data_IF_251324423131
#
_entry.id   IF_251324423131
#
_cell.length_a   1.000
_cell.length_b   1.000
_cell.length_c   1.000
_cell.angle_alpha   90.00
_cell.angle_beta   90.00
_cell.angle_gamma   90.00
#
_symmetry.space_group_name_H-M   'P 1'
#
loop_
_entity.id
_entity.type
_entity.pdbx_description
1 polymer ?
#
# COMPACT_ATOMS: atom_id res chain seq x y z
N UNK A 1 -12.75 47.54 72.39
CA UNK A 1 -12.80 48.36 71.39
C UNK A 1 -12.83 47.58 69.82
N UNK A 2 -13.92 47.21 69.60
CA UNK A 2 -13.29 46.28 68.08
C UNK A 2 -13.43 47.03 66.56
N UNK A 3 -12.54 46.23 65.83
CA UNK A 3 -13.03 46.33 64.22
C UNK A 3 -12.03 47.34 63.51
N UNK A 4 -11.26 46.99 62.63
CA UNK A 4 -11.78 45.39 61.55
C UNK A 4 -10.49 45.24 60.26
N UNK A 5 -10.39 44.25 59.79
CA UNK A 5 -10.59 44.15 58.19
C UNK A 5 -9.94 44.76 57.90
N UNK A 6 -8.60 44.31 56.47
CA UNK A 6 -8.90 43.56 55.49
C UNK A 6 -7.15 43.17 55.28
N UNK A 7 -7.08 41.59 55.52
CA UNK A 7 -6.26 41.06 54.04
C UNK A 7 -7.05 40.82 53.06
N UNK A 8 -6.23 42.06 51.75
CA UNK A 8 -6.62 41.41 50.53
C UNK A 8 -5.96 40.16 50.09
N UNK A 9 -6.18 38.99 50.12
CA UNK A 9 -6.01 38.20 49.34
C UNK A 9 -6.23 38.34 47.81
N UNK A 10 -5.12 38.35 47.19
CA UNK A 10 -4.82 38.45 45.48
C UNK A 10 -4.85 37.43 44.80
N UNK A 11 -6.57 36.51 45.43
CA UNK A 11 -6.97 35.53 45.19
C UNK A 11 -7.34 35.47 43.71
N UNK A 12 -6.44 34.94 42.56
CA UNK A 12 -6.91 34.38 41.73
C UNK A 12 -8.37 34.47 40.52
N UNK A 13 -8.20 35.60 39.61
CA UNK A 13 -8.73 35.88 38.78
C UNK A 13 -8.90 34.63 37.77
N UNK A 14 -8.60 33.33 37.86
CA UNK A 14 -8.68 32.41 36.66
C UNK A 14 -10.25 32.09 36.05
N UNK A 15 -10.79 32.95 35.48
CA UNK A 15 -12.28 33.37 34.84
C UNK A 15 -11.80 33.78 33.38
N UNK A 16 -12.45 32.86 32.67
CA UNK A 16 -12.76 33.33 30.73
C UNK A 16 -12.58 31.83 29.94
N UNK A 17 -11.60 31.47 29.75
CA UNK A 17 -10.98 30.21 29.20
C UNK A 17 -12.02 29.02 28.86
N UNK A 18 -13.55 28.86 29.22
CA UNK A 18 -14.62 27.82 28.90
C UNK A 18 -15.36 27.63 28.19
N UNK A 19 -15.50 28.57 27.02
CA UNK A 19 -16.70 28.44 26.20
C UNK A 19 -16.12 28.08 25.00
N UNK A 20 -15.02 28.69 24.46
CA UNK A 20 -14.55 28.39 22.90
C UNK A 20 -13.71 27.51 22.73
N UNK A 21 -13.86 26.08 23.48
CA UNK A 21 -12.91 24.76 23.03
C UNK A 21 -13.97 24.08 23.08
N UNK A 22 -15.11 24.47 23.50
CA UNK A 22 -16.30 22.92 22.93
C UNK A 22 -17.07 23.51 21.11
N UNK A 23 -16.99 24.58 21.08
CA UNK A 23 -17.38 25.15 19.46
C UNK A 23 -15.79 24.21 18.80
N UNK A 24 -14.82 24.24 18.91
CA UNK A 24 -13.91 24.08 18.31
C UNK A 24 -13.75 21.76 18.32
N UNK A 25 -14.34 21.45 19.40
CA UNK A 25 -14.09 20.25 19.48
C UNK A 25 -15.35 19.73 18.35
N UNK A 26 -16.64 20.47 18.66
CA UNK A 26 -17.48 20.04 18.04
C UNK A 26 -17.41 20.10 16.10
N UNK A 27 -16.85 21.37 15.80
CA UNK A 27 -16.12 21.00 14.31
C UNK A 27 -15.61 20.50 13.83
N UNK A 28 -14.11 19.78 14.82
CA UNK A 28 -13.30 18.50 14.66
C UNK A 28 -14.34 17.52 14.83
N UNK A 29 -15.13 17.17 15.56
CA UNK A 29 -15.85 15.77 15.80
C UNK A 29 -16.74 15.76 14.00
N UNK A 30 -16.99 16.98 13.33
CA UNK A 30 -18.20 17.03 12.19
C UNK A 30 -16.93 16.37 11.15
N UNK A 31 -15.78 17.41 11.34
CA UNK A 31 -14.94 17.29 9.88
C UNK A 31 -13.78 15.96 9.94
N UNK A 32 -13.12 15.13 11.61
CA UNK A 32 -12.63 14.21 11.58
C UNK A 32 -13.25 12.76 10.61
N UNK A 33 -14.48 11.93 10.62
CA UNK A 33 -14.70 11.21 9.82
C UNK A 33 -14.10 11.24 8.10
N UNK A 34 -14.73 12.66 7.60
CA UNK A 34 -14.07 13.06 6.85
C UNK A 34 -12.44 12.58 6.21
N UNK A 35 -12.19 13.62 7.07
CA UNK A 35 -10.43 13.42 7.02
C UNK A 35 -10.09 11.94 7.00
N UNK A 36 -10.33 11.09 8.08
CA UNK A 36 -10.03 10.13 8.64
C UNK A 36 -10.38 8.65 7.33
N UNK A 37 -11.38 8.97 6.57
CA UNK A 37 -11.73 8.49 5.26
C UNK A 37 -10.85 8.19 4.28
N UNK A 38 -10.47 9.79 4.17
CA UNK A 38 -9.47 11.05 3.32
C UNK A 38 -8.14 9.97 3.40
N UNK A 39 -7.66 9.62 4.47
CA UNK A 39 -6.22 9.59 4.68
C UNK A 39 -6.16 8.11 4.70
N UNK A 40 -6.75 7.34 5.18
CA UNK A 40 -7.19 6.02 5.68
C UNK A 40 -7.29 5.37 4.05
N UNK A 41 -8.17 5.88 3.29
CA UNK A 41 -8.51 5.79 1.82
C UNK A 41 -7.34 5.54 1.10
N UNK A 42 -6.64 6.81 0.93
CA UNK A 42 -5.19 7.33 0.30
C UNK A 42 -4.12 6.41 0.96
N UNK A 43 -4.24 5.81 2.33
CA UNK A 43 -3.11 5.02 2.37
C UNK A 43 -3.34 3.32 1.16
N UNK A 44 -4.51 3.20 1.34
CA UNK A 44 -4.88 1.68 0.88
C UNK A 44 -4.86 1.58 -0.15
N UNK A 45 -5.41 2.84 -1.27
CA UNK A 45 -5.00 3.29 -2.75
C UNK A 45 -3.34 3.13 -3.04
N UNK A 46 -2.37 3.90 -1.98
CA UNK A 46 -1.10 4.03 -2.51
C UNK A 46 -0.56 2.30 -2.81
N UNK A 47 -0.97 1.56 -1.39
CA UNK A 47 -0.86 0.32 -1.32
C UNK A 47 -0.93 -0.17 -2.90
N UNK A 48 -2.55 -0.39 -3.35
CA UNK A 48 -2.85 -1.20 -4.24
C UNK A 48 -1.95 -0.72 -5.62
N UNK A 49 -1.94 0.30 -5.60
CA UNK A 49 -0.80 1.05 -6.84
C UNK A 49 0.66 0.76 -6.62
N UNK A 50 1.47 0.63 -5.55
CA UNK A 50 2.98 -0.15 -4.90
C UNK A 50 2.13 -1.50 -5.42
N UNK A 51 1.35 -2.70 -5.60
CA UNK A 51 1.83 -3.64 -5.13
C UNK A 51 1.04 -3.92 -6.98
N UNK A 52 0.02 -3.25 -7.86
CA UNK A 52 0.54 -3.30 -9.11
C UNK A 52 1.40 -2.70 -9.67
N UNK A 53 2.40 -1.98 -9.25
CA UNK A 53 3.48 -1.41 -10.03
C UNK A 53 4.58 -2.79 -9.38
N UNK A 54 4.68 -3.41 -8.23
CA UNK A 54 5.85 -4.42 -8.19
C UNK A 54 5.17 -5.45 -8.61
N UNK A 55 3.90 -6.02 -9.02
CA UNK A 55 3.99 -6.83 -10.24
C UNK A 55 4.47 -6.85 -11.36
N UNK A 56 4.06 -5.47 -12.00
CA UNK A 56 4.32 -5.30 -13.31
C UNK A 56 6.27 -5.12 -13.62
N UNK A 57 6.96 -4.91 -12.49
CA UNK A 57 8.36 -4.85 -12.43
C UNK A 57 8.98 -6.10 -12.39
N UNK A 58 8.09 -6.97 -11.50
CA UNK A 58 8.54 -8.19 -11.09
C UNK A 58 8.36 -8.98 -13.08
N UNK A 59 7.17 -9.10 -13.54
CA UNK A 59 7.09 -9.68 -14.35
C UNK A 59 7.71 -9.13 -15.88
N UNK A 60 8.08 -7.52 -15.78
CA UNK A 60 9.22 -7.52 -16.77
C UNK A 60 10.74 -7.93 -16.96
N UNK A 61 11.14 -7.81 -15.51
CA UNK A 61 12.46 -8.67 -15.01
C UNK A 61 12.29 -9.85 -15.57
N UNK A 62 11.31 -10.54 -15.12
CA UNK A 62 11.12 -12.29 -14.77
C UNK A 62 10.96 -12.10 -17.18
N UNK A 63 10.24 -11.77 -17.46
CA UNK A 63 9.82 -12.08 -19.01
C UNK A 63 11.04 -11.51 -20.08
N UNK A 64 11.77 -10.18 -19.14
CA UNK A 64 13.23 -10.25 -19.68
C UNK A 64 14.40 -10.86 -20.11
N UNK A 65 14.36 -11.98 -18.32
CA UNK A 65 15.39 -13.03 -18.26
C UNK A 65 15.12 -14.19 -19.15
N UNK A 66 13.69 -14.48 -18.93
CA UNK A 66 13.47 -15.45 -19.77
C UNK A 66 13.46 -15.61 -21.09
N UNK A 67 13.41 -14.14 -22.29
CA UNK A 67 13.62 -13.81 -23.60
C UNK A 67 15.13 -13.97 -23.91
N UNK A 68 16.04 -14.13 -22.57
CA UNK A 68 17.64 -14.64 -23.38
C UNK A 68 17.31 -15.84 -23.86
N UNK A 69 18.87 -16.15 -24.96
CA UNK A 69 19.24 -17.06 -25.25
C UNK A 69 19.68 -18.57 -24.32
N UNK A 70 19.53 -19.65 -23.98
CA UNK A 70 19.60 -20.40 -22.97
C UNK A 70 19.00 -20.27 -21.37
N UNK A 71 18.37 -18.85 -21.20
CA UNK A 71 17.38 -18.90 -20.26
C UNK A 71 16.17 -19.90 -19.24
N UNK A 72 16.58 -20.42 -18.75
CA UNK A 72 15.22 -21.38 -17.82
C UNK A 72 13.82 -20.76 -17.20
N UNK A 73 12.95 -21.46 -16.93
CA UNK A 73 11.93 -21.06 -16.26
C UNK A 73 12.10 -20.58 -14.84
N UNK A 74 12.81 -21.04 -14.30
CA UNK A 74 13.40 -21.40 -13.16
C UNK A 74 14.51 -20.10 -12.56
N UNK A 75 15.07 -19.36 -13.56
CA UNK A 75 16.08 -18.12 -14.14
C UNK A 75 15.15 -17.23 -13.92
N UNK A 76 14.06 -17.25 -14.30
CA UNK A 76 13.14 -15.96 -14.83
C UNK A 76 12.20 -15.76 -13.14
N UNK A 77 11.53 -17.50 -13.06
CA UNK A 77 10.69 -17.41 -11.67
C UNK A 77 11.94 -16.65 -10.62
N UNK A 78 13.30 -17.13 -10.35
CA UNK A 78 14.15 -16.82 -9.59
C UNK A 78 14.29 -15.20 -9.37
N UNK A 79 14.09 -14.73 -10.58
CA UNK A 79 14.43 -12.86 -11.07
C UNK A 79 13.60 -12.43 -10.05
N UNK A 80 11.80 -12.63 -10.67
CA UNK A 80 10.83 -12.51 -10.36
C UNK A 80 10.93 -12.27 -8.76
N UNK A 81 10.23 -13.45 -7.85
CA UNK A 81 10.94 -14.11 -6.94
C UNK A 81 11.85 -13.00 -5.94
N UNK A 82 13.50 -12.26 -6.45
CA UNK A 82 13.84 -11.60 -5.60
C UNK A 82 13.44 -9.77 -5.84
N UNK A 83 12.93 -9.66 -7.06
CA UNK A 83 11.48 -8.33 -6.76
C UNK A 83 10.81 -8.49 -5.96
N UNK A 84 9.78 -9.37 -6.11
CA UNK A 84 8.81 -9.70 -4.96
C UNK A 84 8.77 -9.67 -3.71
N UNK A 85 9.82 -10.38 -3.50
CA UNK A 85 10.59 -10.77 -1.73
C UNK A 85 11.42 -9.15 -1.43
N UNK A 86 12.03 -8.57 -2.52
CA UNK A 86 12.57 -7.54 -1.75
C UNK A 86 11.46 -6.35 -1.49
N UNK A 87 10.45 -6.22 -2.23
CA UNK A 87 9.14 -5.65 -2.20
C UNK A 87 8.29 -5.87 -1.05
N UNK A 88 8.55 -6.82 -0.50
CA UNK A 88 7.61 -7.44 0.59
C UNK A 88 5.81 -7.70 -0.08
N UNK A 89 6.14 -8.32 -1.27
CA UNK A 89 4.90 -8.63 -1.68
C UNK A 89 4.33 -10.42 -1.11
N UNK A 90 2.86 -10.50 -0.37
CA UNK A 90 2.68 -11.46 -0.25
C UNK A 90 1.79 -12.08 -0.91
N UNK A 91 2.09 -13.70 -0.90
CA UNK A 91 0.86 -14.33 -1.33
C UNK A 91 1.17 -14.29 -2.92
N UNK A 92 2.00 -14.13 -3.64
CA UNK A 92 2.41 -14.14 -5.42
C UNK A 92 2.21 -14.87 -6.07
N UNK A 93 1.46 -15.40 -7.33
CA UNK A 93 2.09 -16.23 -8.03
C UNK A 93 2.62 -16.19 -9.44
N UNK A 94 3.57 -16.55 -9.74
CA UNK A 94 4.29 -16.58 -10.76
C UNK A 94 4.07 -17.51 -11.92
N UNK A 95 3.29 -17.17 -13.17
CA UNK A 95 2.90 -18.67 -14.30
C UNK A 95 3.80 -17.36 -15.78
N UNK A 96 4.09 -18.96 -16.42
CA UNK A 96 4.56 -18.57 -17.96
C UNK A 96 3.81 -19.23 -18.93
N UNK A 97 2.51 -18.99 -19.52
CA UNK A 97 1.75 -19.68 -20.03
C UNK A 97 1.86 -20.01 -21.67
N UNK A 98 3.37 -19.55 -21.60
CA UNK A 98 3.34 -20.09 -23.30
C UNK A 98 4.97 -21.17 -23.02
N UNK A 99 5.51 -21.03 -21.74
CA UNK A 99 6.18 -21.72 -21.00
C UNK A 99 7.64 -20.96 -21.67
N UNK A 100 8.97 -21.28 -21.06
CA UNK A 100 10.34 -20.62 -21.15
C UNK A 100 11.20 -21.58 -22.13
N UNK A 101 11.29 -22.81 -21.94
CA UNK A 101 12.42 -23.83 -21.97
C UNK A 101 12.30 -24.19 -23.69
N UNK A 102 11.13 -24.48 -24.36
CA UNK A 102 11.67 -24.85 -25.63
C UNK A 102 10.74 -23.91 -26.90
N UNK A 103 11.05 -22.25 -25.80
CA UNK A 103 10.59 -21.74 -27.40
C UNK A 103 11.89 -21.14 -27.92
N UNK A 104 11.52 -20.75 -29.64
CA UNK A 104 12.62 -20.52 -30.26
C UNK A 104 12.48 -19.14 -30.67
N UNK A 105 13.32 -18.46 -31.18
CA UNK A 105 13.93 -17.04 -31.32
C UNK A 105 12.71 -16.49 -32.18
N UNK A 106 12.16 -15.76 -31.58
CA UNK A 106 10.93 -14.73 -32.49
C UNK A 106 9.78 -15.06 -31.83
N UNK A 107 9.68 -16.54 -31.16
CA UNK A 107 8.75 -16.78 -30.40
C UNK A 107 8.04 -15.72 -28.91
N UNK A 108 6.71 -15.43 -29.09
CA UNK A 108 6.52 -15.08 -27.85
C UNK A 108 6.73 -15.50 -26.48
N UNK A 109 7.38 -14.76 -25.05
CA UNK A 109 7.71 -15.31 -23.81
C UNK A 109 6.54 -14.54 -23.25
N UNK A 110 5.71 -15.36 -22.29
CA UNK A 110 4.48 -14.44 -21.71
C UNK A 110 4.96 -14.96 -20.18
N UNK A 111 5.05 -13.44 -19.27
CA UNK A 111 5.15 -13.96 -18.35
C UNK A 111 3.57 -13.47 -17.29
N UNK A 112 3.01 -13.91 -16.37
CA UNK A 112 2.03 -13.59 -15.30
C UNK A 112 2.05 -13.27 -14.39
N UNK A 113 2.22 -12.33 -13.19
CA UNK A 113 2.47 -12.34 -12.28
C UNK A 113 1.06 -11.73 -11.53
N UNK A 114 0.90 -12.38 -10.30
CA UNK A 114 -0.64 -12.18 -9.48
C UNK A 114 -0.57 -11.92 -8.01
N UNK A 115 -1.24 -11.22 -7.54
CA UNK A 115 -1.51 -11.29 -5.76
C UNK A 115 -2.88 -10.60 -5.25
N UNK A 116 -3.37 -11.64 -4.38
CA UNK A 116 -3.99 -10.72 -3.32
C UNK A 116 -4.34 -9.46 -2.74
N UNK A 117 -5.22 -8.77 -2.87
CA UNK A 117 -4.87 -7.58 -2.10
C UNK A 117 -4.99 -7.36 -0.72
N UNK A 118 -5.89 -8.02 -0.46
CA UNK A 118 -5.98 -8.71 1.18
C UNK A 118 -4.76 -9.04 1.82
N UNK A 119 -3.98 -9.62 1.22
CA UNK A 119 -2.76 -10.25 2.40
C UNK A 119 -1.81 -8.85 2.18
N UNK A 120 -2.00 -8.20 0.89
CA UNK A 120 -1.05 -6.97 0.69
C UNK A 120 -1.36 -5.37 1.18
N UNK A 121 -2.63 -5.52 1.87
CA UNK A 121 -3.14 -4.55 2.31
C UNK A 121 -2.52 -4.50 3.84
N UNK A 122 -2.33 -2.86 4.51
CA UNK A 122 -1.87 -2.55 5.71
C UNK A 122 -3.13 -2.27 6.65
N UNK A 123 -4.16 -1.86 5.86
CA UNK A 123 -5.36 -1.44 6.64
C UNK A 123 -6.56 -2.16 6.78
N UNK A 124 -6.77 -1.80 5.71
CA UNK A 124 -8.38 -2.66 5.44
C UNK A 124 -8.28 -3.45 4.50
N UNK A 125 -7.79 -4.17 4.38
CA UNK A 125 -8.05 -5.96 4.07
C UNK A 125 -9.01 -6.51 4.11
N UNK A 126 -9.42 -6.49 5.54
CA UNK A 126 -10.71 -7.16 6.05
C UNK A 126 -11.96 -6.39 5.66
N UNK A 127 -11.80 -5.02 5.54
CA UNK A 127 -12.70 -3.94 5.17
C UNK A 127 -13.40 -3.37 3.25
N UNK A 128 -12.05 -3.87 2.86
CA UNK A 128 -12.19 -3.50 1.27
C UNK A 128 -12.23 -5.06 0.85
N UNK A 129 -13.07 -4.89 -0.28
CA UNK A 129 -13.14 -6.45 -1.35
C UNK A 129 -11.43 -6.59 -1.47
N UNK A 130 -11.45 -8.14 -1.50
CA UNK A 130 -10.40 -8.78 -2.05
C UNK A 130 -10.71 -8.68 -3.68
N UNK A 131 -8.92 -8.23 -4.00
CA UNK A 131 -9.25 -8.43 -5.32
C UNK A 131 -8.02 -9.05 -5.90
N UNK A 132 -7.78 -9.99 -6.77
CA UNK A 132 -6.38 -10.21 -6.82
C UNK A 132 -5.88 -9.41 -8.69
N UNK A 133 -4.86 -8.79 -8.26
CA UNK A 133 -4.37 -8.18 -9.38
C UNK A 133 -3.32 -8.70 -9.84
N UNK A 134 -3.37 -8.44 -11.60
CA UNK A 134 -2.43 -9.42 -11.91
C UNK A 134 -1.37 -8.75 -13.34
N UNK A 135 -0.32 -8.88 -13.78
CA UNK A 135 0.42 -8.25 -14.45
C UNK A 135 0.91 -9.05 -15.53
N UNK A 136 0.56 -8.66 -16.56
CA UNK A 136 0.99 -9.28 -18.25
C UNK A 136 1.88 -8.76 -18.86
N UNK A 137 3.09 -9.14 -18.90
CA UNK A 137 4.39 -8.68 -19.71
C UNK A 137 4.11 -9.87 -21.08
N UNK A 138 4.73 -9.19 -22.48
CA UNK A 138 5.33 -10.41 -23.45
C UNK A 138 6.34 -9.63 -24.06
N UNK A 139 6.93 -10.16 -24.33
CA UNK A 139 8.40 -10.20 -24.87
C UNK A 139 8.85 -11.34 -26.24
N UNK A 140 9.52 -11.20 -26.93
CA UNK A 140 10.34 -12.07 -27.96
C UNK A 140 11.19 -12.83 -27.35
N UNK A 141 11.46 -13.96 -27.86
CA UNK A 141 12.94 -14.56 -27.26
C UNK A 141 14.18 -14.35 -28.41
N UNK A 142 15.29 -13.91 -27.83
CA UNK A 142 16.47 -13.23 -28.51
C UNK A 142 17.17 -14.61 -28.68
#
# INVERSE_FOLDING_TARGET
MANPFKRSSILGARSGRRKRDGVAAVEFAVCMPVIVLLVFGSIEASSFIFLKQSLNVACYEAVREASQSGSTEADADARAVAILESRRVNDFEIQFPTGVDDLQRGEQVVCEVSAPTRTNSPIAGEFVTNRTLVARVVMLKE
#
